data_IF_754746849694
#
_entry.id   IF_754746849694
#
_cell.length_a   1.000
_cell.length_b   1.000
_cell.length_c   1.000
_cell.angle_alpha   90.00
_cell.angle_beta   90.00
_cell.angle_gamma   90.00
#
_symmetry.space_group_name_H-M   'P 1'
#
loop_
_entity.id
_entity.type
_entity.pdbx_description
1 polymer ?
#
# COMPACT_ATOMS: atom_id res chain seq x y z
N UNK A 1 17.66 9.44 8.44
CA UNK A 1 16.96 7.81 7.53
C UNK A 1 16.39 7.44 8.27
N UNK A 2 14.99 7.06 7.73
CA UNK A 2 13.89 6.78 8.42
C UNK A 2 13.41 5.72 7.87
N UNK A 3 12.92 4.33 8.86
CA UNK A 3 12.45 3.17 8.04
C UNK A 3 11.24 2.72 8.42
N UNK A 4 10.34 2.28 8.17
CA UNK A 4 8.95 1.74 8.57
C UNK A 4 9.00 -0.03 8.17
N UNK A 5 8.65 -1.07 9.02
CA UNK A 5 8.53 -2.53 8.76
C UNK A 5 7.47 -2.87 8.32
N UNK A 6 7.12 -3.98 7.54
CA UNK A 6 5.78 -3.59 6.76
C UNK A 6 5.02 -4.84 7.26
N UNK A 7 4.20 -5.47 7.91
CA UNK A 7 3.13 -6.52 8.67
C UNK A 7 3.23 -7.65 7.97
N UNK A 8 3.61 -8.18 6.89
CA UNK A 8 3.50 -8.90 5.75
C UNK A 8 4.34 -8.98 4.78
N UNK A 9 4.20 -9.65 3.55
CA UNK A 9 5.28 -9.65 2.19
C UNK A 9 4.54 -8.91 1.48
N UNK A 10 5.07 -7.77 0.85
CA UNK A 10 4.88 -7.02 0.38
C UNK A 10 4.62 -6.91 -1.15
N UNK A 11 3.70 -6.62 -2.30
CA UNK A 11 3.56 -7.17 -3.46
C UNK A 11 4.11 -5.78 -4.65
N UNK A 12 3.89 -4.87 -4.28
CA UNK A 12 3.82 -3.16 -5.22
C UNK A 12 3.69 -2.09 -4.38
N UNK A 13 4.36 -1.20 -4.72
CA UNK A 13 4.27 0.46 -4.06
C UNK A 13 4.10 1.30 -5.19
N UNK A 14 3.52 2.37 -4.78
CA UNK A 14 3.30 3.68 -5.30
C UNK A 14 3.18 4.82 -4.29
N UNK A 15 3.63 5.88 -4.91
CA UNK A 15 3.42 6.98 -4.18
C UNK A 15 2.61 8.38 -4.61
N UNK A 16 1.62 8.80 -4.14
CA UNK A 16 0.91 9.82 -4.77
C UNK A 16 0.17 10.77 -3.15
N UNK A 17 0.44 11.92 -3.92
CA UNK A 17 -0.17 13.45 -2.72
C UNK A 17 0.33 13.11 -1.33
N UNK A 18 1.50 12.74 -1.32
CA UNK A 18 2.09 12.71 0.44
C UNK A 18 1.95 11.46 0.95
N UNK A 19 1.32 10.24 -0.12
CA UNK A 19 0.99 9.21 0.95
C UNK A 19 1.93 7.69 0.03
N UNK A 20 2.57 7.36 0.50
CA UNK A 20 2.94 5.91 0.71
C UNK A 20 2.13 4.69 0.58
N UNK A 21 1.66 3.82 -0.56
CA UNK A 21 0.68 2.86 -1.33
C UNK A 21 1.71 1.65 -1.15
N UNK A 22 1.28 0.64 -0.25
CA UNK A 22 1.82 -0.72 -0.15
C UNK A 22 1.15 -1.78 -0.52
N UNK A 23 0.84 -2.83 -1.20
CA UNK A 23 0.09 -3.58 -1.25
C UNK A 23 1.03 -5.26 -0.47
N UNK A 24 0.22 -5.72 0.04
CA UNK A 24 0.49 -6.94 1.05
C UNK A 24 -0.19 -8.20 0.25
N UNK A 25 0.48 -8.91 -0.17
CA UNK A 25 0.17 -10.26 -0.50
C UNK A 25 -0.77 -11.03 0.79
N UNK A 26 0.32 -11.08 2.14
CA UNK A 26 -0.59 -11.50 3.32
C UNK A 26 0.46 -10.72 4.65
N UNK A 27 -0.68 -10.49 5.18
CA UNK A 27 -2.32 -10.54 4.94
C UNK A 27 -2.27 -9.87 3.65
N UNK A 28 -3.63 -10.28 2.93
CA UNK A 28 -4.36 -9.80 1.87
C UNK A 28 -4.82 -8.17 2.16
N UNK A 29 -3.91 -7.07 1.88
CA UNK A 29 -4.43 -5.73 2.06
C UNK A 29 -3.51 -4.68 1.66
N UNK A 30 -4.15 -3.38 1.41
CA UNK A 30 -3.12 -2.16 0.90
C UNK A 30 -3.52 -1.39 2.61
N UNK A 31 -1.84 -1.02 2.59
CA UNK A 31 -1.40 0.35 3.55
C UNK A 31 -1.24 1.47 3.16
N UNK A 32 -1.75 2.41 3.43
CA UNK A 32 -1.24 3.75 3.26
C UNK A 32 -0.64 4.17 4.04
N UNK A 33 0.34 4.78 4.55
CA UNK A 33 1.38 5.48 5.18
C UNK A 33 1.47 7.14 4.64
N UNK A 34 2.09 8.26 5.48
CA UNK A 34 2.64 9.16 5.24
C UNK A 34 3.56 9.95 5.16
N UNK A 35 4.03 9.74 4.38
CA UNK A 35 5.10 9.64 3.47
C UNK A 35 6.36 10.60 3.98
N UNK A 36 5.78 11.83 4.85
CA UNK A 36 6.76 12.71 5.76
C UNK A 36 7.18 11.95 7.01
N UNK A 37 6.14 11.31 7.53
CA UNK A 37 6.33 10.48 8.82
C UNK A 37 6.50 9.05 9.27
N UNK A 38 6.04 8.34 8.00
CA UNK A 38 6.06 7.03 7.58
C UNK A 38 5.10 5.98 8.52
N UNK A 39 4.49 6.93 9.34
CA UNK A 39 3.28 6.64 10.04
C UNK A 39 2.27 6.05 9.21
N UNK A 40 1.46 5.04 9.66
CA UNK A 40 0.64 4.53 8.74
C UNK A 40 -0.98 5.00 9.24
N UNK A 41 -1.58 5.50 7.97
CA UNK A 41 -2.43 6.30 8.08
C UNK A 41 -4.14 5.47 7.78
N UNK A 42 -3.88 4.37 7.27
CA UNK A 42 -4.52 3.64 6.41
C UNK A 42 -4.52 2.39 6.08
N UNK A 43 -5.62 1.60 6.32
CA UNK A 43 -5.79 0.11 6.07
C UNK A 43 -6.66 -0.30 5.23
N UNK A 44 -6.35 -0.65 4.19
CA UNK A 44 -7.67 -1.49 3.20
C UNK A 44 -7.71 -3.10 3.11
N UNK A 45 -8.64 -3.60 3.61
CA UNK A 45 -8.44 -5.42 3.24
C UNK A 45 -8.82 -5.64 1.86
N UNK A 46 -7.78 -6.78 1.53
CA UNK A 46 -8.48 -7.49 0.19
C UNK A 46 -9.20 -8.54 0.17
N UNK A 47 -9.64 -8.65 -0.50
CA UNK A 47 -10.49 -10.19 -0.82
C UNK A 47 -9.49 -11.23 -1.68
N UNK A 48 -8.18 -10.80 -2.42
CA UNK A 48 -7.62 -11.62 -2.28
C UNK A 48 -5.89 -11.33 -2.56
N UNK A 49 -5.58 -12.13 -2.96
CA UNK A 49 -3.97 -11.70 -3.19
C UNK A 49 -3.71 -10.13 -4.15
N UNK A 50 -3.39 -9.13 -4.07
CA UNK A 50 -3.07 -8.32 -4.90
C UNK A 50 -1.45 -8.80 -5.67
N UNK A 51 -1.89 -8.41 -6.63
CA UNK A 51 -0.91 -8.79 -8.11
C UNK A 51 0.14 -7.51 -7.99
N UNK A 52 -0.52 -6.11 -8.48
CA UNK A 52 -0.36 -5.10 -8.30
C UNK A 52 -0.86 -3.99 -8.02
N UNK A 53 -0.95 -2.44 -8.14
CA UNK A 53 -1.05 -1.78 -7.83
C UNK A 53 -1.26 -0.25 -8.70
N UNK A 54 -1.88 0.78 -8.91
CA UNK A 54 -1.57 1.84 -9.57
C UNK A 54 -2.38 3.19 -9.07
N UNK A 55 -1.69 4.42 -8.93
CA UNK A 55 -2.49 5.45 -8.37
C UNK A 55 -2.97 6.39 -10.07
N UNK A 56 -3.96 6.65 -10.17
CA UNK A 56 -4.43 7.93 -10.87
C UNK A 56 -5.41 8.24 -10.61
N UNK A 57 -5.20 9.72 -11.02
CA UNK A 57 -6.15 11.09 -10.47
C UNK A 57 -6.80 10.57 -9.09
N UNK A 58 -6.07 10.54 -7.91
CA UNK A 58 -6.58 10.27 -6.55
C UNK A 58 -6.93 8.53 -6.52
N UNK A 59 -7.04 8.33 -7.43
CA UNK A 59 -7.75 6.52 -7.38
C UNK A 59 -7.22 5.62 -7.30
N UNK A 60 -7.06 4.94 -6.14
CA UNK A 60 -6.01 3.76 -5.99
C UNK A 60 -6.42 2.28 -6.92
N UNK A 61 -5.99 1.50 -7.99
CA UNK A 61 -6.42 0.82 -8.64
C UNK A 61 -5.39 -0.42 -7.71
N UNK A 62 -5.84 -1.69 -8.27
CA UNK A 62 -5.36 -2.72 -7.42
C UNK A 62 -6.07 -4.19 -7.96
N UNK A 63 -4.40 -4.80 -8.88
CA UNK A 63 -4.98 -6.10 -9.97
C UNK A 63 -4.96 -6.98 -8.67
N UNK A 64 -6.07 -7.99 -8.71
CA UNK A 64 -6.04 -9.20 -7.88
C UNK A 64 -5.40 -10.79 -8.66
N UNK A 65 -5.38 -11.19 -8.16
CA UNK A 65 -4.65 -12.46 -8.49
C UNK A 65 -6.20 -13.38 -8.65
#
# INVERSE_FOLDING_TARGET
MSTAVLPGTPAAVDVDEGLVWVAIAQPAAVLAFDAATLERVRVIELSGEPADLALVDGRLVVALR
#
